data_IF_054197627100
#
_entry.id   IF_054197627100
#
_cell.length_a   1.000
_cell.length_b   1.000
_cell.length_c   1.000
_cell.angle_alpha   90.00
_cell.angle_beta   90.00
_cell.angle_gamma   90.00
#
_symmetry.space_group_name_H-M   'P 1'
#
loop_
_entity.id
_entity.type
_entity.pdbx_description
1 polymer ?
#
# COMPACT_ATOMS: atom_id res chain seq x y z
N UNK A 1 11.37 -6.31 -3.40
CA UNK A 1 11.35 -4.83 -4.19
C UNK A 1 10.40 -4.83 -5.60
N UNK A 2 9.76 -3.75 -4.91
CA UNK A 2 8.64 -3.77 -6.12
C UNK A 2 9.16 -3.17 -7.55
N UNK A 3 9.02 -4.08 -8.94
CA UNK A 3 9.47 -3.32 -10.04
C UNK A 3 11.05 -3.37 -10.57
N UNK A 4 11.80 -3.85 -9.60
CA UNK A 4 13.17 -4.10 -9.56
C UNK A 4 13.65 -4.84 -11.02
N UNK A 5 12.92 -5.50 -11.78
CA UNK A 5 13.20 -6.04 -12.73
C UNK A 5 13.04 -4.49 -14.20
N UNK A 6 12.45 -3.68 -13.98
CA UNK A 6 12.07 -2.65 -14.93
C UNK A 6 12.59 -1.57 -14.68
N UNK A 7 13.70 -1.73 -13.24
CA UNK A 7 14.03 -0.30 -12.88
C UNK A 7 15.30 0.41 -13.37
N UNK A 8 15.57 1.54 -13.99
CA UNK A 8 16.90 1.77 -14.37
C UNK A 8 17.52 2.08 -13.19
N UNK A 9 17.25 2.38 -12.03
CA UNK A 9 17.97 2.48 -10.65
C UNK A 9 17.53 1.79 -9.81
N UNK A 10 18.40 1.04 -8.85
CA UNK A 10 17.57 0.74 -7.46
C UNK A 10 17.92 1.69 -5.67
N UNK A 11 17.22 2.00 -5.66
CA UNK A 11 17.48 3.19 -3.87
C UNK A 11 17.18 1.91 -3.20
N UNK A 12 19.04 1.50 -2.63
CA UNK A 12 19.93 0.38 -1.96
C UNK A 12 19.82 1.67 -0.67
N UNK A 13 18.72 1.40 0.37
CA UNK A 13 19.66 1.69 1.87
C UNK A 13 21.00 0.61 2.03
N UNK A 14 22.11 1.09 2.57
CA UNK A 14 22.89 0.33 3.06
C UNK A 14 23.35 1.31 4.42
N UNK A 15 23.61 0.18 5.61
CA UNK A 15 24.76 0.69 7.16
C UNK A 15 26.55 1.00 6.31
N UNK A 16 26.14 1.76 6.34
CA UNK A 16 27.67 2.33 5.55
C UNK A 16 28.73 2.89 6.75
N UNK A 17 28.03 2.86 7.79
CA UNK A 17 28.78 3.34 8.79
C UNK A 17 28.54 1.99 10.40
N UNK A 18 29.08 1.34 10.68
CA UNK A 18 28.52 -0.11 11.43
C UNK A 18 28.88 0.72 13.25
N UNK A 19 29.30 1.13 13.48
CA UNK A 19 29.44 1.88 14.44
C UNK A 19 28.76 2.99 14.98
N UNK A 20 28.14 3.75 13.98
CA UNK A 20 26.98 4.26 14.54
C UNK A 20 25.70 3.63 15.29
N UNK A 21 25.22 4.12 15.84
CA UNK A 21 23.55 3.21 16.38
C UNK A 21 22.58 3.52 15.46
N UNK A 22 21.93 2.37 15.04
CA UNK A 22 20.61 1.56 14.73
C UNK A 22 20.73 3.00 13.16
N UNK A 23 19.86 3.48 12.94
CA UNK A 23 19.48 4.21 11.48
C UNK A 23 20.81 5.69 11.14
N UNK A 24 21.65 6.01 12.05
CA UNK A 24 22.40 7.29 12.12
C UNK A 24 23.41 6.51 10.68
N UNK A 25 23.64 5.31 10.94
CA UNK A 25 24.96 5.40 9.86
C UNK A 25 24.46 4.91 8.62
N UNK A 26 23.34 5.00 8.31
CA UNK A 26 22.37 4.47 6.59
C UNK A 26 22.56 5.28 5.58
N UNK A 27 22.73 5.07 4.72
CA UNK A 27 23.19 5.70 3.23
C UNK A 27 22.41 5.13 2.14
N UNK A 28 21.85 5.94 1.47
CA UNK A 28 20.83 5.49 0.38
C UNK A 28 21.98 5.57 -1.06
N UNK A 29 21.81 4.42 -2.00
CA UNK A 29 22.81 4.28 -2.88
C UNK A 29 21.66 4.80 -4.41
N UNK A 30 21.68 5.21 -5.17
CA UNK A 30 21.29 4.92 -6.90
C UNK A 30 21.97 4.18 -7.54
N UNK A 31 21.93 3.03 -6.64
CA UNK A 31 22.43 1.72 -7.87
C UNK A 31 22.15 1.61 -9.13
N UNK A 32 22.46 1.51 -10.51
CA UNK A 32 22.68 1.45 -11.53
C UNK A 32 21.54 -0.19 -11.86
N UNK A 33 21.05 -0.50 -12.54
CA UNK A 33 19.68 -2.06 -12.42
C UNK A 33 21.06 -2.80 -13.37
N UNK A 34 21.64 -2.57 -13.92
CA UNK A 34 22.63 -3.26 -14.82
C UNK A 34 24.08 -2.91 -14.03
N UNK A 35 24.21 -2.63 -12.78
CA UNK A 35 25.24 -2.99 -12.10
C UNK A 35 26.03 -4.18 -12.17
N UNK A 36 26.96 -4.35 -12.73
CA UNK A 36 28.37 -5.30 -12.58
C UNK A 36 27.57 -5.84 -11.14
N UNK A 37 27.91 -7.57 -10.72
CA UNK A 37 27.63 -8.01 -9.50
C UNK A 37 25.52 -8.17 -9.10
N UNK A 38 24.89 -7.27 -9.75
CA UNK A 38 23.84 -7.45 -9.33
C UNK A 38 22.49 -8.10 -9.90
N UNK A 39 22.36 -8.99 -9.63
CA UNK A 39 21.20 -10.07 -9.79
C UNK A 39 19.79 -9.50 -9.07
N UNK A 40 18.37 -9.78 -10.27
CA UNK A 40 17.50 -9.67 -9.74
C UNK A 40 16.13 -10.70 -10.24
N UNK A 41 15.77 -11.28 -9.41
CA UNK A 41 14.72 -12.23 -9.53
C UNK A 41 13.19 -11.96 -9.22
N UNK A 42 12.42 -12.29 -10.14
CA UNK A 42 10.97 -11.88 -9.57
C UNK A 42 10.47 -12.89 -9.18
N UNK A 43 9.81 -12.72 -8.32
CA UNK A 43 8.59 -13.91 -6.87
C UNK A 43 7.58 -13.73 -7.49
N UNK A 44 6.89 -14.95 -7.29
CA UNK A 44 5.22 -15.27 -7.47
C UNK A 44 4.67 -14.82 -5.93
N UNK A 45 3.50 -14.11 -6.02
CA UNK A 45 2.71 -13.59 -5.12
C UNK A 45 1.31 -13.87 -5.42
N UNK A 46 0.74 -13.97 -4.34
CA UNK A 46 -0.89 -14.02 -4.41
C UNK A 46 -1.74 -12.88 -5.35
N UNK A 47 -1.45 -11.65 -5.17
CA UNK A 47 -2.02 -10.46 -6.29
C UNK A 47 -1.21 -9.45 -6.22
N UNK A 48 -1.62 -8.55 -6.77
CA UNK A 48 -1.12 -7.30 -7.20
C UNK A 48 0.29 -7.46 -8.37
N UNK A 49 -0.22 -8.45 -9.29
CA UNK A 49 0.63 -8.67 -10.28
C UNK A 49 0.77 -8.04 -11.85
N UNK A 50 0.33 -6.64 -11.63
CA UNK A 50 0.27 -5.96 -12.60
C UNK A 50 2.00 -5.29 -12.64
N UNK A 51 2.57 -5.42 -11.21
CA UNK A 51 3.93 -5.32 -11.67
C UNK A 51 4.39 -6.39 -10.42
N UNK A 52 5.71 -6.87 -10.71
CA UNK A 52 6.58 -7.66 -10.19
C UNK A 52 7.20 -7.45 -8.85
N UNK A 53 7.49 -8.10 -8.33
CA UNK A 53 8.05 -8.41 -6.96
C UNK A 53 9.23 -8.73 -7.11
N UNK A 54 10.40 -8.68 -6.60
CA UNK A 54 11.45 -9.09 -6.68
C UNK A 54 12.88 -9.31 -5.49
N UNK A 55 13.26 -10.40 -5.07
CA UNK A 55 14.53 -10.53 -4.76
C UNK A 55 15.95 -9.55 -5.18
N UNK A 56 16.02 -8.93 -4.73
CA UNK A 56 18.08 -8.49 -5.60
C UNK A 56 19.02 -8.70 -4.39
N UNK A 57 19.61 -9.55 -5.17
CA UNK A 57 21.33 -9.94 -4.55
C UNK A 57 22.39 -8.66 -4.99
N UNK A 58 22.78 -8.84 -4.52
CA UNK A 58 24.60 -7.33 -4.32
C UNK A 58 25.95 -8.57 -4.04
N UNK A 59 26.39 -8.79 -4.92
CA UNK A 59 27.76 -9.47 -5.01
C UNK A 59 28.93 -8.67 -5.64
N UNK A 60 29.59 -7.84 -4.45
CA UNK A 60 30.93 -7.31 -5.03
C UNK A 60 30.07 -5.73 -6.03
N UNK A 61 28.63 -5.65 -5.31
CA UNK A 61 28.74 -4.42 -6.49
C UNK A 61 29.06 -2.89 -5.76
N UNK A 62 30.09 -2.43 -7.52
CA UNK A 62 30.75 -1.57 -6.94
C UNK A 62 30.28 -0.01 -7.65
N UNK A 63 30.02 0.92 -6.90
CA UNK A 63 28.71 2.40 -7.31
C UNK A 63 29.94 3.51 -6.56
N UNK A 64 30.06 4.32 -7.67
CA UNK A 64 30.51 5.31 -7.43
C UNK A 64 30.81 6.80 -5.89
N UNK A 65 31.39 7.17 -5.73
CA UNK A 65 30.62 8.28 -4.48
C UNK A 65 29.38 9.66 -5.11
N UNK A 66 29.51 9.39 -5.99
CA UNK A 66 28.24 10.19 -6.90
C UNK A 66 27.12 9.32 -6.78
N UNK A 67 26.82 8.16 -6.64
CA UNK A 67 25.58 7.43 -6.61
C UNK A 67 24.95 7.67 -5.40
N UNK A 68 25.29 7.72 -4.28
CA UNK A 68 24.84 8.42 -3.37
C UNK A 68 23.73 9.84 -3.08
N UNK A 69 22.78 9.36 -2.82
CA UNK A 69 21.33 10.09 -3.17
C UNK A 69 21.97 11.51 -2.05
N UNK A 70 21.67 12.31 -2.43
CA UNK A 70 22.89 13.68 -2.53
C UNK A 70 23.70 14.05 -2.46
N UNK A 71 25.31 13.09 -3.62
CA UNK A 71 25.97 13.36 -3.94
C UNK A 71 26.64 12.57 -2.56
N UNK A 72 27.80 13.00 -2.12
CA UNK A 72 29.11 12.21 -1.22
C UNK A 72 28.60 13.36 0.39
N UNK A 73 27.81 14.42 0.27
CA UNK A 73 27.47 14.43 1.19
C UNK A 73 26.11 14.16 1.79
N UNK A 74 25.48 13.16 1.22
CA UNK A 74 24.41 12.37 1.46
C UNK A 74 24.77 10.80 2.53
N UNK A 75 26.42 10.94 2.81
CA UNK A 75 26.70 10.09 3.27
C UNK A 75 26.32 10.16 4.87
N UNK A 76 25.67 8.68 5.48
CA UNK A 76 24.92 8.35 6.54
C UNK A 76 24.08 9.47 7.01
N UNK A 77 23.26 10.25 5.91
CA UNK A 77 21.92 10.73 5.85
C UNK A 77 20.59 10.36 5.38
N UNK A 78 21.01 8.69 4.86
CA UNK A 78 19.87 8.47 4.49
C UNK A 78 18.57 7.89 4.77
N UNK A 79 18.43 7.77 6.25
CA UNK A 79 17.19 7.55 7.15
C UNK A 79 16.67 8.58 6.60
N UNK A 80 17.28 9.81 7.15
CA UNK A 80 16.14 11.02 7.47
C UNK A 80 15.70 11.47 5.60
N UNK A 81 16.49 11.14 4.86
CA UNK A 81 16.00 11.21 3.50
C UNK A 81 14.65 10.30 3.30
N UNK A 82 14.97 9.43 3.89
CA UNK A 82 13.59 8.02 3.68
C UNK A 82 12.71 8.15 4.55
N UNK A 83 12.72 8.79 5.51
CA UNK A 83 11.64 9.07 6.67
C UNK A 83 10.16 10.50 6.41
N UNK A 84 11.21 11.29 6.10
CA UNK A 84 10.69 12.65 5.16
C UNK A 84 9.42 12.10 4.18
N UNK A 85 9.35 10.88 3.35
CA UNK A 85 8.89 10.79 2.88
C UNK A 85 7.64 9.78 2.77
N UNK A 86 7.69 8.93 4.02
CA UNK A 86 6.83 7.95 3.68
C UNK A 86 5.59 8.43 4.16
N UNK A 87 5.29 10.08 4.51
CA UNK A 87 4.21 9.93 4.72
C UNK A 87 3.24 10.21 3.98
N UNK A 88 3.74 10.74 2.62
CA UNK A 88 3.55 10.77 0.82
C UNK A 88 3.13 9.01 0.21
N UNK A 89 3.98 8.39 0.62
CA UNK A 89 4.02 6.48 0.76
C UNK A 89 2.64 6.78 1.41
N UNK A 90 1.76 6.56 2.30
CA UNK A 90 1.01 6.29 3.03
C UNK A 90 -0.21 6.85 3.04
N UNK A 91 -0.09 8.20 2.04
CA UNK A 91 -1.25 8.83 1.76
C UNK A 91 -1.36 8.40 0.37
N UNK A 92 -0.49 8.09 -0.74
CA UNK A 92 -0.67 7.45 -1.55
C UNK A 92 -1.25 5.89 -1.63
N UNK A 93 -0.90 5.08 -0.89
CA UNK A 93 -1.83 3.81 -0.12
C UNK A 93 -3.02 3.76 0.25
N UNK A 94 -3.34 4.85 1.02
CA UNK A 94 -4.65 5.16 1.28
C UNK A 94 -5.49 5.81 -0.01
N UNK A 95 -5.16 6.08 -0.49
CA UNK A 95 -6.06 6.53 -1.87
C UNK A 95 -5.73 5.31 -2.58
N UNK A 96 -5.12 4.50 -2.46
CA UNK A 96 -5.10 3.40 -3.60
C UNK A 96 -6.08 2.80 -3.33
N UNK A 97 -5.92 1.91 -2.12
CA UNK A 97 -7.01 0.81 -1.61
C UNK A 97 -8.57 1.71 -1.49
N UNK A 98 -8.71 2.90 -1.20
CA UNK A 98 -9.47 3.31 -0.86
C UNK A 98 -10.76 3.33 -2.79
N UNK A 99 -9.62 3.54 -3.38
CA UNK A 99 -10.18 3.05 -5.30
C UNK A 99 -10.63 2.10 -5.46
N UNK A 100 -9.81 0.62 -4.88
CA UNK A 100 -10.44 -0.63 -4.99
C UNK A 100 -11.25 -1.20 -4.19
N UNK A 101 -11.51 0.12 -2.81
CA UNK A 101 -12.96 -0.32 -2.23
C UNK A 101 -14.17 0.22 -3.20
N UNK A 102 -14.19 1.36 -3.61
CA UNK A 102 -14.68 2.17 -4.70
C UNK A 102 -15.20 0.80 -5.65
N UNK A 103 -13.85 0.15 -6.61
CA UNK A 103 -14.49 -0.25 -7.63
C UNK A 103 -15.39 -1.76 -7.37
N UNK A 104 -14.51 -2.48 -6.23
CA UNK A 104 -15.32 -3.59 -5.69
C UNK A 104 -16.89 -3.45 -5.14
N UNK A 105 -17.29 -2.05 -4.71
CA UNK A 105 -18.74 -1.69 -4.44
C UNK A 105 -19.57 -1.22 -5.95
N UNK A 106 -19.04 -0.46 -6.43
CA UNK A 106 -19.40 -0.58 -7.86
C UNK A 106 -19.74 -1.63 -8.61
N UNK A 107 -18.92 -2.42 -8.98
CA UNK A 107 -19.28 -4.14 -9.14
C UNK A 107 -20.22 -5.01 -8.37
N UNK A 108 -20.20 -5.20 -6.92
CA UNK A 108 -21.06 -5.51 -6.38
C UNK A 108 -22.42 -4.69 -6.21
N UNK A 109 -22.31 -3.51 -6.20
CA UNK A 109 -23.80 -2.69 -6.51
C UNK A 109 -24.42 -2.67 -8.03
N UNK A 110 -23.43 -3.03 -9.00
CA UNK A 110 -23.82 -3.06 -10.55
C UNK A 110 -24.57 -4.48 -10.40
N UNK A 111 -24.22 -5.44 -10.40
CA UNK A 111 -24.72 -6.87 -10.38
C UNK A 111 -25.74 -7.50 -8.74
N UNK A 112 -25.20 -6.80 -7.96
CA UNK A 112 -27.12 -6.89 -6.94
C UNK A 112 -28.53 -6.20 -7.63
N UNK A 113 -28.05 -5.44 -8.80
CA UNK A 113 -29.24 -4.59 -9.52
C UNK A 113 -29.69 -5.60 -10.39
N UNK A 114 -28.66 -6.21 -11.17
CA UNK A 114 -29.12 -6.88 -12.52
C UNK A 114 -29.45 -8.65 -11.87
N UNK A 115 -28.83 -9.09 -11.05
CA UNK A 115 -29.13 -10.26 -10.41
C UNK A 115 -30.06 -10.75 -9.97
N UNK A 116 -30.95 -11.96 -10.33
CA UNK A 116 -32.57 -12.00 -9.71
C UNK A 116 -32.27 -13.29 -9.31
N UNK A 117 -33.09 -13.30 -7.73
CA UNK A 117 -33.79 -14.68 -7.33
C UNK A 117 -34.95 -14.40 -6.58
N UNK A 118 -35.79 -15.44 -6.11
CA UNK A 118 -36.78 -15.54 -5.87
C UNK A 118 -38.24 -13.91 -6.47
N UNK A 119 -37.65 -14.60 -8.12
CA UNK A 119 -38.70 -13.84 -8.60
C UNK A 119 -38.33 -11.80 -9.14
N UNK A 120 -36.84 -11.23 -8.24
CA UNK A 120 -36.92 -10.00 -8.12
C UNK A 120 -35.15 -9.46 -8.01
N UNK A 121 -34.79 -8.79 -8.33
CA UNK A 121 -33.36 -8.06 -8.06
C UNK A 121 -33.23 -8.58 -7.03
N UNK A 122 -31.60 -8.69 -6.41
CA UNK A 122 -31.12 -9.34 -4.83
C UNK A 122 -30.76 -8.04 -4.66
N UNK A 123 -30.48 -6.89 -4.80
CA UNK A 123 -30.87 -5.11 -4.33
C UNK A 123 -31.73 -5.08 -3.74
N UNK A 124 -32.67 -5.91 -3.72
CA UNK A 124 -34.42 -5.76 -2.83
C UNK A 124 -34.22 -6.41 -1.38
N UNK A 125 -33.28 -7.09 -1.55
CA UNK A 125 -33.41 -7.98 0.04
C UNK A 125 -32.22 -6.67 1.04
N UNK A 126 -33.01 -7.38 2.13
CA UNK A 126 -32.78 -6.04 3.14
C UNK A 126 -30.70 -6.59 4.09
N UNK A 127 -30.66 -7.96 3.67
CA UNK A 127 -29.49 -8.31 4.16
C UNK A 127 -28.18 -7.85 2.88
N UNK A 128 -29.01 -7.51 1.46
CA UNK A 128 -28.25 -7.11 0.61
C UNK A 128 -27.76 -6.10 0.72
N UNK A 129 -28.82 -5.02 0.98
CA UNK A 129 -28.81 -3.36 1.11
C UNK A 129 -27.59 -2.70 2.31
N UNK A 130 -27.98 -3.83 3.43
CA UNK A 130 -27.04 -3.59 4.54
C UNK A 130 -25.62 -3.91 4.46
N UNK A 131 -25.49 -4.89 3.60
CA UNK A 131 -24.01 -5.04 3.47
C UNK A 131 -23.43 -3.94 1.86
N UNK A 132 -23.86 -3.34 1.44
CA UNK A 132 -23.99 -2.37 0.44
C UNK A 132 -24.05 -0.69 1.19
N UNK A 133 -24.68 -0.84 1.85
CA UNK A 133 -24.91 0.56 2.82
C UNK A 133 -23.89 1.10 3.58
N UNK A 134 -23.13 -0.69 4.03
CA UNK A 134 -21.63 -0.65 5.22
C UNK A 134 -20.59 -0.37 4.22
N UNK A 135 -20.85 -1.01 3.10
CA UNK A 135 -19.75 -1.11 2.01
C UNK A 135 -19.30 0.61 1.98
N UNK A 136 -20.18 1.49 1.45
CA UNK A 136 -20.37 2.50 1.50
C UNK A 136 -20.06 3.35 1.99
N UNK A 137 -20.28 3.15 3.67
CA UNK A 137 -20.04 4.09 5.08
C UNK A 137 -18.46 4.25 4.87
N UNK A 138 -17.60 3.04 5.16
CA UNK A 138 -16.28 2.62 5.12
C UNK A 138 -16.11 3.37 4.19
N UNK A 139 -16.02 2.84 2.96
CA UNK A 139 -15.57 3.95 1.66
C UNK A 139 -15.21 5.40 1.68
N UNK A 140 -16.60 6.23 2.29
CA UNK A 140 -16.65 7.53 2.66
C UNK A 140 -15.57 8.20 3.37
N UNK A 141 -15.57 7.65 4.70
CA UNK A 141 -15.03 7.22 5.79
C UNK A 141 -13.08 7.27 5.27
N UNK A 142 -12.81 6.29 4.45
CA UNK A 142 -11.46 5.91 3.85
C UNK A 142 -11.00 7.01 3.34
N UNK A 143 -12.05 7.66 2.41
CA UNK A 143 -11.78 9.07 1.60
C UNK A 143 -11.73 10.00 2.19
N UNK A 144 -12.46 10.52 3.25
CA UNK A 144 -12.29 11.83 3.69
C UNK A 144 -11.00 11.66 4.35
N UNK A 145 -11.05 10.45 5.31
CA UNK A 145 -9.42 10.51 5.99
C UNK A 145 -8.29 10.48 4.94
N UNK A 146 -8.33 10.07 3.70
CA UNK A 146 -7.00 10.14 2.94
C UNK A 146 -6.87 11.28 1.96
N UNK A 147 -8.03 12.23 1.95
CA UNK A 147 -7.92 13.76 2.03
C UNK A 147 -7.58 14.73 2.94
N UNK A 148 -7.94 14.86 4.07
CA UNK A 148 -7.44 15.07 5.41
C UNK A 148 -6.22 14.89 5.38
N UNK A 149 -5.53 14.03 5.51
CA UNK A 149 -4.04 13.69 5.50
C UNK A 149 -3.41 14.48 4.00
N UNK A 150 -3.22 14.39 3.28
CA UNK A 150 -3.41 14.64 1.59
C UNK A 150 -3.03 16.06 2.21
N UNK A 151 -4.81 16.90 2.48
CA UNK A 151 -4.50 18.47 2.65
C UNK A 151 -3.88 19.35 3.65
N UNK A 152 -3.51 18.44 4.84
CA UNK A 152 -2.65 18.77 5.92
C UNK A 152 -1.26 18.67 5.31
N UNK A 153 -0.92 17.65 4.37
CA UNK A 153 0.83 17.57 3.53
C UNK A 153 0.66 18.72 2.91
N UNK A 154 -0.01 18.90 1.91
CA UNK A 154 -0.07 20.12 1.27
C UNK A 154 -0.20 21.58 1.70
N UNK A 155 -0.81 21.66 2.96
CA UNK A 155 -0.70 22.99 3.39
C UNK A 155 0.60 22.85 4.48
N UNK A 156 1.53 21.82 4.36
CA UNK A 156 3.30 21.85 5.11
C UNK A 156 3.16 21.69 6.35
N UNK A 157 1.82 21.06 6.67
CA UNK A 157 1.88 20.67 8.40
C UNK A 157 2.22 18.90 8.63
N UNK A 158 2.80 19.27 9.85
CA UNK A 158 2.95 17.81 10.32
C UNK A 158 1.55 16.79 10.51
N UNK A 159 1.75 15.87 9.79
CA UNK A 159 0.56 14.99 9.76
C UNK A 159 0.65 13.42 9.48
N UNK A 160 1.81 12.59 10.10
CA UNK A 160 2.19 11.83 10.28
C UNK A 160 0.83 10.79 10.64
N UNK A 161 0.59 11.55 11.69
CA UNK A 161 -0.95 10.55 12.83
C UNK A 161 -1.66 10.81 11.95
N UNK A 162 -2.41 11.30 11.03
CA UNK A 162 -3.38 11.11 10.00
C UNK A 162 -2.68 10.22 8.90
N UNK A 163 -1.83 10.59 8.43
CA UNK A 163 -1.59 9.57 7.41
C UNK A 163 -1.40 8.29 8.05
N UNK A 164 -0.87 7.59 9.14
CA UNK A 164 -1.06 6.49 9.51
C UNK A 164 -2.84 6.12 10.31
N UNK A 165 -3.48 6.66 10.67
CA UNK A 165 -4.34 6.61 10.90
C UNK A 165 -5.56 6.47 9.15
N UNK A 166 -5.17 6.89 8.34
CA UNK A 166 -5.61 6.74 6.78
C UNK A 166 -5.29 6.02 6.14
N UNK A 167 -4.07 5.27 6.34
CA UNK A 167 -3.43 4.00 6.23
C UNK A 167 -3.98 2.55 6.07
N UNK A 168 -4.23 2.43 7.71
CA UNK A 168 -4.81 1.67 8.74
C UNK A 168 -6.47 1.62 7.90
N UNK A 169 -7.46 2.77 8.13
CA UNK A 169 -8.29 2.53 7.65
C UNK A 169 -9.11 1.89 6.32
N UNK A 170 -8.29 2.93 5.27
CA UNK A 170 -8.45 2.56 3.78
C UNK A 170 -8.20 0.94 3.92
N UNK A 171 -7.08 0.30 4.01
CA UNK A 171 -6.22 -1.20 3.92
C UNK A 171 -7.36 -1.93 4.52
N UNK A 172 -7.30 -1.51 5.99
CA UNK A 172 -8.57 -2.67 6.50
C UNK A 172 -9.84 -2.69 5.57
N UNK A 173 -10.52 -1.50 5.30
CA UNK A 173 -11.85 -1.20 4.83
C UNK A 173 -11.48 -1.70 3.32
N UNK A 174 -10.47 -1.95 2.40
CA UNK A 174 -10.27 -2.27 1.22
C UNK A 174 -10.65 -3.93 1.51
N UNK A 175 -9.89 -4.90 2.58
CA UNK A 175 -10.20 -5.83 2.64
C UNK A 175 -11.72 -6.51 3.01
N UNK A 176 -12.02 -5.62 3.92
CA UNK A 176 -13.45 -5.83 4.27
C UNK A 176 -14.50 -5.98 2.91
N UNK A 177 -14.75 -4.47 2.35
CA UNK A 177 -15.21 -4.45 1.17
C UNK A 177 -15.09 -5.50 0.09
N UNK A 178 -13.77 -5.79 0.05
CA UNK A 178 -13.80 -7.02 -0.86
C UNK A 178 -14.36 -8.68 -0.85
N UNK A 179 -14.57 -8.66 0.45
CA UNK A 179 -15.17 -9.81 1.15
C UNK A 179 -16.60 -9.43 1.46
N UNK A 180 -16.86 -8.45 1.20
CA UNK A 180 -18.58 -8.31 1.41
C UNK A 180 -19.02 -8.30 -0.08
N UNK A 181 -18.04 -7.82 -0.77
CA UNK A 181 -18.00 -7.87 -2.57
C UNK A 181 -18.76 -9.08 -3.01
N UNK A 182 -17.67 -9.87 -2.13
CA UNK A 182 -17.93 -11.69 -2.92
C UNK A 182 -19.12 -12.09 -2.35
N UNK A 183 -19.37 -11.66 -1.32
CA UNK A 183 -20.91 -12.17 -0.68
C UNK A 183 -22.11 -12.05 -1.29
N UNK A 184 -21.87 -10.49 -1.93
CA UNK A 184 -22.98 -9.96 -2.59
C UNK A 184 -23.10 -10.99 -3.94
N UNK A 185 -21.92 -10.91 -4.70
CA UNK A 185 -22.10 -12.43 -6.09
C UNK A 185 -22.00 -13.35 -5.88
N UNK A 186 -22.15 -14.00 -4.23
CA UNK A 186 -22.10 -15.21 -4.02
C UNK A 186 -20.98 -16.31 -4.92
N UNK A 187 -21.08 -17.61 -5.62
CA UNK A 187 -20.76 -17.73 -5.88
C UNK A 187 -19.65 -17.60 -6.93
N UNK A 188 -19.95 -16.71 -7.79
CA UNK A 188 -19.22 -15.75 -9.30
C UNK A 188 -18.57 -14.81 -8.47
N UNK A 189 -18.23 -14.58 -7.08
CA UNK A 189 -17.66 -13.38 -6.38
C UNK A 189 -16.29 -14.38 -6.50
N UNK A 190 -16.25 -15.57 -6.09
CA UNK A 190 -14.71 -16.92 -6.14
C UNK A 190 -14.27 -17.00 -7.69
N UNK A 191 -15.04 -17.03 -8.69
CA UNK A 191 -15.03 -17.51 -9.95
C UNK A 191 -13.66 -16.37 -10.12
N UNK A 192 -12.38 -17.21 -11.19
CA UNK A 192 -11.75 -16.22 -11.90
C UNK A 192 -11.98 -15.29 -13.01
N UNK A 193 -13.59 -15.86 -13.05
CA UNK A 193 -13.82 -14.99 -14.58
C UNK A 193 -14.55 -13.41 -13.75
N UNK A 194 -14.79 -13.78 -13.00
CA UNK A 194 -14.77 -12.40 -12.20
C UNK A 194 -13.88 -11.47 -11.08
N UNK A 195 -14.06 -10.22 -10.90
CA UNK A 195 -12.34 -9.12 -10.54
C UNK A 195 -13.10 -9.14 -9.17
N UNK A 196 -14.08 -9.60 -8.40
CA UNK A 196 -14.18 -9.71 -6.75
C UNK A 196 -12.84 -10.64 -6.66
N UNK A 197 -12.48 -11.84 -6.69
CA UNK A 197 -11.42 -12.07 -5.83
C UNK A 197 -9.84 -11.76 -6.41
N UNK A 198 -10.05 -10.83 -7.24
CA UNK A 198 -8.76 -10.06 -7.88
C UNK A 198 -8.70 -9.26 -7.04
N UNK A 199 -9.36 -8.39 -6.71
CA UNK A 199 -10.01 -7.10 -5.68
C UNK A 199 -9.40 -7.35 -4.10
N UNK A 200 -9.63 -8.75 -3.76
CA UNK A 200 -9.48 -8.84 -2.66
C UNK A 200 -7.95 -9.55 -2.74
N UNK A 201 -7.56 -10.44 -3.34
CA UNK A 201 -6.32 -10.51 -3.48
C UNK A 201 -5.53 -9.58 -3.45
N UNK A 202 -5.96 -8.60 -3.82
CA UNK A 202 -5.06 -7.31 -4.37
C UNK A 202 -5.02 -6.16 -2.87
N UNK A 203 -6.32 -6.37 -2.42
CA UNK A 203 -6.03 -5.45 -0.93
C UNK A 203 -5.73 -6.09 0.26
N UNK A 204 -5.43 -7.50 0.22
CA UNK A 204 -4.57 -8.33 1.54
C UNK A 204 -3.28 -7.76 1.76
N UNK A 205 -2.88 -7.22 0.23
CA UNK A 205 -1.61 -6.52 0.21
C UNK A 205 -1.11 -5.19 1.17
N UNK A 206 -2.09 -4.61 1.39
CA UNK A 206 -2.10 -3.07 1.68
C UNK A 206 -2.03 -3.18 3.37
N UNK A 207 -2.28 -4.10 4.05
CA UNK A 207 -2.38 -4.38 5.51
C UNK A 207 -0.97 -4.82 6.27
N UNK A 208 0.00 -4.96 5.05
CA UNK A 208 1.01 -5.53 5.55
C UNK A 208 2.57 -4.69 4.47
N UNK A 209 2.06 -4.45 3.36
CA UNK A 209 3.23 -3.15 2.63
C UNK A 209 2.93 -1.88 2.80
N UNK A 210 3.89 -1.42 2.59
CA UNK A 210 3.98 0.26 3.15
C UNK A 210 4.19 0.28 4.62
N UNK A 211 4.52 -0.72 5.73
CA UNK A 211 4.72 -0.67 6.93
C UNK A 211 3.25 -1.69 7.30
N UNK A 212 3.63 -2.11 8.01
CA UNK A 212 2.06 -2.58 9.08
C UNK A 212 0.99 -2.43 9.54
N UNK A 213 -0.14 -3.01 9.34
CA UNK A 213 -1.16 -2.12 10.06
C UNK A 213 -0.96 -2.16 11.64
N UNK A 214 -0.23 -2.82 12.24
CA UNK A 214 0.67 -2.85 13.57
C UNK A 214 1.51 -1.78 13.28
N UNK A 215 2.41 -1.80 12.59
CA UNK A 215 3.71 -0.68 12.80
C UNK A 215 2.99 0.62 12.95
N UNK A 216 1.69 0.79 12.04
CA UNK A 216 1.21 2.13 12.23
C UNK A 216 0.44 2.15 13.46
N UNK A 217 -0.14 1.60 14.17
CA UNK A 217 -0.92 1.35 15.58
C UNK A 217 0.60 1.98 16.60
N UNK A 218 1.88 1.80 16.24
CA UNK A 218 3.25 1.84 17.29
C UNK A 218 3.27 3.32 16.60
N UNK A 219 3.11 3.64 15.67
CA UNK A 219 2.99 5.35 15.21
C UNK A 219 2.25 6.01 15.79
N UNK A 220 0.87 5.67 15.90
CA UNK A 220 -0.20 6.29 16.47
C UNK A 220 0.55 6.35 17.78
N UNK A 221 0.65 4.99 18.36
CA UNK A 221 0.84 5.46 20.38
C UNK A 221 1.64 6.33 20.58
N UNK A 222 3.25 6.32 19.62
CA UNK A 222 4.07 7.01 19.80
C UNK A 222 3.45 8.75 19.69
N UNK A 223 3.18 8.63 18.54
CA UNK A 223 2.87 10.24 18.69
C UNK A 223 1.74 10.85 19.59
N UNK A 224 0.97 9.83 20.32
CA UNK A 224 0.06 10.44 21.08
C UNK A 224 0.25 10.15 22.69
N UNK A 225 1.77 9.84 22.41
CA UNK A 225 2.43 9.63 23.92
C UNK A 225 2.33 8.91 24.50
N UNK A 226 1.84 7.30 24.38
CA UNK A 226 1.08 6.26 25.12
C UNK A 226 3.16 5.66 25.03
N UNK A 227 4.21 5.83 24.50
CA UNK A 227 5.48 5.25 24.33
C UNK A 227 6.52 6.08 24.11
#
# INVERSE_FOLDING_TARGET
ITGADIADFIMTCTKTDKECRRYEGITIFMVPSNAEGLTVRKMKKLGNNILSTCEIFYDDVRVPKEAIMGGPEGLNKGWWQMVNNLDIERIMISALYTAISQRAYDDALAYAKQRKQFGRPISEYQMIQQLLADMLVEIRASRLLTYHAGWLKQQGEFCSLECSIAKIHATETAKKVTIDGMQVLGGYGYMMEYDMQRYLRNALLGTVGGGTNQIQRLIIAKLEGMM
#
